data_IF_740072414545
#
_entry.id   IF_740072414545
#
_cell.length_a   1.000
_cell.length_b   1.000
_cell.length_c   1.000
_cell.angle_alpha   90.00
_cell.angle_beta   90.00
_cell.angle_gamma   90.00
#
_symmetry.space_group_name_H-M   'P 1'
#
loop_
_entity.id
_entity.type
_entity.pdbx_description
1 polymer ?
#
# COMPACT_ATOMS: atom_id res chain seq x y z
N UNK A 1 -11.40 -10.22 -0.54
CA UNK A 1 -10.60 -9.96 -1.23
C UNK A 1 -11.28 -8.51 -1.87
N UNK A 2 -10.53 -7.21 -2.32
CA UNK A 2 -10.81 -6.00 -2.86
C UNK A 2 -10.54 -6.36 -4.50
N UNK A 3 -11.00 -5.28 -5.22
CA UNK A 3 -10.62 -4.89 -6.72
C UNK A 3 -9.39 -4.87 -6.82
N UNK A 4 -9.15 -5.14 -7.58
CA UNK A 4 -7.42 -5.22 -8.01
C UNK A 4 -7.17 -4.35 -9.62
N UNK A 5 -6.33 -3.35 -9.76
CA UNK A 5 -6.01 -3.09 -10.98
C UNK A 5 -4.67 -3.25 -11.34
N UNK A 6 -3.91 -3.40 -12.12
CA UNK A 6 -2.70 -3.85 -12.79
C UNK A 6 -2.37 -3.14 -14.34
N UNK A 7 -1.73 -2.30 -14.12
CA UNK A 7 -1.18 -1.79 -15.15
C UNK A 7 0.78 -2.00 -15.34
N UNK A 8 0.73 -2.47 -17.03
CA UNK A 8 2.49 -3.02 -17.29
C UNK A 8 2.75 -1.51 -17.27
N UNK A 9 3.93 -0.95 -17.27
CA UNK A 9 4.19 0.51 -17.57
C UNK A 9 5.30 0.22 -18.62
N UNK A 10 5.47 0.65 -19.15
CA UNK A 10 6.76 0.26 -20.78
C UNK A 10 8.35 0.81 -20.40
N UNK A 11 8.90 0.47 -20.32
CA UNK A 11 10.44 1.56 -19.55
C UNK A 11 11.51 1.73 -20.61
N UNK A 12 11.79 0.44 -21.98
CA UNK A 12 12.21 0.53 -22.79
C UNK A 12 13.56 -0.39 -21.92
N UNK A 13 13.42 -0.53 -20.92
CA UNK A 13 14.93 -1.08 -20.55
C UNK A 13 15.10 -2.66 -20.41
N UNK A 14 16.03 -3.52 -20.37
CA UNK A 14 15.85 -4.75 -20.47
C UNK A 14 14.78 -5.24 -19.34
N UNK A 15 14.19 -6.72 -19.91
CA UNK A 15 13.82 -7.64 -18.86
C UNK A 15 14.10 -7.64 -17.80
N UNK A 16 13.30 -7.54 -16.61
CA UNK A 16 13.95 -7.68 -14.93
C UNK A 16 12.94 -8.63 -14.45
N UNK A 17 13.28 -8.75 -13.00
CA UNK A 17 12.46 -9.84 -12.16
C UNK A 17 11.11 -8.85 -11.66
N UNK A 18 9.71 -9.20 -11.46
CA UNK A 18 9.15 -8.28 -11.13
C UNK A 18 8.23 -8.89 -9.53
N UNK A 19 8.79 -9.54 -9.04
CA UNK A 19 7.95 -11.03 -7.76
C UNK A 19 7.64 -9.51 -6.86
N UNK A 20 8.89 -9.23 -6.43
CA UNK A 20 9.03 -7.99 -5.21
C UNK A 20 8.80 -6.97 -4.89
N UNK A 21 8.70 -6.35 -5.95
CA UNK A 21 8.13 -4.61 -6.12
C UNK A 21 7.05 -4.21 -5.94
N UNK A 22 6.06 -5.34 -5.99
CA UNK A 22 4.17 -4.91 -5.85
C UNK A 22 4.35 -5.00 -4.22
N UNK A 23 4.63 -6.29 -3.05
CA UNK A 23 4.70 -6.49 -1.97
C UNK A 23 5.07 -5.29 -0.85
N UNK A 24 5.79 -4.98 -1.13
CA UNK A 24 6.78 -3.41 -0.51
C UNK A 24 5.54 -2.32 -0.42
N UNK A 25 5.45 -1.78 -1.38
CA UNK A 25 4.43 -0.65 -1.49
C UNK A 25 2.58 -0.79 -1.04
N UNK A 26 2.24 -2.10 -1.03
CA UNK A 26 0.53 -2.32 -0.35
C UNK A 26 0.99 -1.61 1.41
N UNK A 27 1.65 -2.36 2.28
CA UNK A 27 1.10 -1.42 3.53
C UNK A 27 1.26 -0.32 3.63
N UNK A 28 2.35 0.53 3.10
CA UNK A 28 2.47 2.04 3.21
C UNK A 28 0.95 2.85 2.58
N UNK A 29 0.58 2.49 1.55
CA UNK A 29 -0.74 2.45 0.23
C UNK A 29 -1.54 2.94 1.36
N UNK A 30 -1.97 1.68 1.84
CA UNK A 30 -3.28 1.40 2.72
C UNK A 30 -2.77 2.35 4.22
N UNK A 31 -2.02 2.58 4.48
CA UNK A 31 -1.39 3.37 6.11
C UNK A 31 -2.00 4.77 5.29
N UNK A 32 -1.21 5.48 4.32
CA UNK A 32 -1.74 6.86 3.78
C UNK A 32 -3.25 6.88 3.71
N UNK A 33 -4.20 5.48 3.03
CA UNK A 33 -5.04 6.31 3.02
C UNK A 33 -6.09 5.91 4.31
N UNK A 34 -5.79 5.50 5.40
CA UNK A 34 -6.20 5.43 6.42
C UNK A 34 -5.62 6.53 6.99
N UNK A 35 -4.57 7.37 6.75
CA UNK A 35 -4.45 8.58 7.18
C UNK A 35 -5.14 9.39 6.92
N UNK A 36 -5.81 9.25 5.64
CA UNK A 36 -6.53 10.70 5.14
C UNK A 36 -8.24 10.52 4.95
N UNK A 37 -8.47 9.18 5.53
CA UNK A 37 -9.52 9.01 6.19
C UNK A 37 -10.03 9.06 7.00
N UNK A 38 -9.26 8.87 8.56
CA UNK A 38 -9.28 9.13 9.91
C UNK A 38 -8.28 10.52 10.54
N UNK A 39 -7.78 11.06 10.22
CA UNK A 39 -6.58 12.01 10.48
C UNK A 39 -5.33 11.49 10.96
N UNK A 40 -5.21 10.12 11.66
CA UNK A 40 -4.61 9.47 12.52
C UNK A 40 -3.68 8.73 11.64
N UNK A 41 -1.94 8.91 11.92
CA UNK A 41 -0.65 8.26 11.05
C UNK A 41 -0.35 7.22 11.74
N UNK A 42 -0.67 6.35 11.45
CA UNK A 42 -0.33 4.83 11.83
C UNK A 42 1.88 4.81 11.45
N UNK A 43 2.48 4.01 11.97
CA UNK A 43 3.82 4.51 12.04
C UNK A 43 3.76 2.73 12.31
N UNK A 44 3.54 1.62 13.07
CA UNK A 44 3.56 0.65 13.36
C UNK A 44 2.28 -0.72 12.52
N UNK A 45 3.34 -1.36 11.97
CA UNK A 45 2.35 -2.90 11.56
C UNK A 45 2.72 -4.03 12.71
N UNK A 46 1.71 -4.67 12.14
CA UNK A 46 0.64 -4.65 11.41
C UNK A 46 -0.42 -4.09 11.85
N UNK A 47 -1.23 -3.49 10.73
CA UNK A 47 -2.58 -2.76 11.27
C UNK A 47 -3.67 -2.94 12.28
N UNK A 48 -3.69 -4.13 12.35
CA UNK A 48 -4.60 -4.92 12.89
C UNK A 48 -4.68 -4.73 14.49
N UNK A 49 -3.25 -4.06 15.13
CA UNK A 49 -3.03 -3.81 16.36
C UNK A 49 -3.51 -2.35 16.72
N UNK A 50 -3.57 -1.69 15.80
CA UNK A 50 -4.09 -0.36 15.45
C UNK A 50 -5.15 -0.12 15.98
N UNK A 51 -5.61 0.59 17.39
CA UNK A 51 -7.10 1.10 17.03
C UNK A 51 -6.92 2.64 16.53
N UNK A 52 -8.35 2.28 15.86
CA UNK A 52 -8.46 3.61 14.64
C UNK A 52 -9.36 4.57 15.43
N UNK A 53 -9.14 5.68 15.15
CA UNK A 53 -9.97 6.78 16.10
C UNK A 53 -9.90 7.74 14.95
N UNK A 54 -11.85 7.84 14.09
CA UNK A 54 -11.57 8.35 13.44
C UNK A 54 -13.15 9.55 13.02
N UNK A 55 -13.04 10.76 13.05
CA UNK A 55 -14.06 11.67 12.84
C UNK A 55 -15.64 11.19 13.09
#
# INVERSE_FOLDING_TARGET
>A
MPEFHVAIVESGAPMGGIVEPGPPGVPPAVANALAALTGQRIRNLPLAKTKLSGA
#
